data_IF_673193121125
#
_entry.id   IF_673193121125
#
_cell.length_a   1.000
_cell.length_b   1.000
_cell.length_c   1.000
_cell.angle_alpha   90.00
_cell.angle_beta   90.00
_cell.angle_gamma   90.00
#
_symmetry.space_group_name_H-M   'P 1'
#
loop_
_entity.id
_entity.type
_entity.pdbx_description
1 polymer ?
#
# COMPACT_ATOMS: atom_id res chain seq x y z
N UNK A 1 -20.59 -36.28 22.39
CA UNK A 1 -20.48 -34.66 21.96
C UNK A 1 -18.85 -34.58 22.17
N UNK A 2 -18.18 -34.69 21.15
CA UNK A 2 -16.65 -34.51 20.99
C UNK A 2 -15.74 -33.93 19.54
N UNK A 3 -17.22 -33.56 18.71
CA UNK A 3 -16.52 -32.88 17.36
C UNK A 3 -16.56 -31.18 17.72
N UNK A 4 -16.80 -30.33 18.68
CA UNK A 4 -16.75 -29.30 18.63
C UNK A 4 -14.70 -28.45 18.78
N UNK A 5 -14.36 -29.63 20.33
CA UNK A 5 -12.93 -29.13 20.15
C UNK A 5 -12.16 -29.29 19.19
N UNK A 6 -11.95 -30.33 18.59
CA UNK A 6 -11.23 -30.65 17.69
C UNK A 6 -11.08 -29.57 16.42
N UNK A 7 -12.15 -29.65 16.40
CA UNK A 7 -12.15 -28.79 15.15
C UNK A 7 -12.60 -27.14 15.04
N UNK A 8 -13.17 -26.76 16.31
CA UNK A 8 -12.30 -25.24 16.76
C UNK A 8 -10.28 -25.17 16.60
N UNK A 9 -10.22 -26.16 17.35
CA UNK A 9 -8.18 -26.10 17.25
C UNK A 9 -8.11 -26.26 15.92
N UNK A 10 -9.00 -26.70 15.08
CA UNK A 10 -7.80 -26.68 13.36
C UNK A 10 -8.30 -25.71 12.46
N UNK A 11 -9.86 -25.40 13.06
CA UNK A 11 -9.41 -24.11 12.63
C UNK A 11 -9.07 -22.64 13.20
N UNK A 12 -8.76 -22.91 14.06
CA UNK A 12 -7.69 -21.73 14.75
C UNK A 12 -6.06 -22.12 13.90
N UNK A 13 -5.82 -23.14 14.24
CA UNK A 13 -4.54 -23.36 13.78
C UNK A 13 -4.76 -23.00 12.48
N UNK A 14 -5.40 -23.07 11.37
CA UNK A 14 -5.23 -23.01 10.09
C UNK A 14 -5.02 -21.64 10.01
N UNK A 15 -5.96 -20.82 10.58
CA UNK A 15 -5.77 -19.59 10.79
C UNK A 15 -4.53 -18.39 11.03
N UNK A 16 -3.78 -19.29 12.06
CA UNK A 16 -2.58 -19.10 12.61
C UNK A 16 -1.35 -19.30 11.63
N UNK A 17 -1.46 -20.52 10.83
CA UNK A 17 -0.55 -20.74 9.71
C UNK A 17 -1.20 -19.76 8.66
N UNK A 18 -1.43 -19.37 7.98
CA UNK A 18 -2.28 -18.29 7.05
C UNK A 18 -1.67 -16.98 7.69
N UNK A 19 -1.84 -16.58 8.80
CA UNK A 19 -1.07 -15.11 9.13
C UNK A 19 0.24 -15.33 9.00
N UNK A 20 0.76 -16.39 9.41
CA UNK A 20 2.45 -16.64 9.60
C UNK A 20 2.98 -16.35 8.30
N UNK A 21 2.06 -17.08 7.07
CA UNK A 21 2.31 -17.52 5.72
C UNK A 21 2.88 -15.70 5.48
N UNK A 22 1.63 -15.11 5.38
CA UNK A 22 0.84 -13.80 5.30
C UNK A 22 2.16 -12.48 6.27
N UNK A 23 2.63 -12.97 6.87
CA UNK A 23 3.66 -12.34 7.66
C UNK A 23 5.54 -12.52 6.85
N UNK A 24 5.38 -13.34 6.57
CA UNK A 24 6.76 -13.98 5.89
C UNK A 24 6.89 -13.23 4.38
N UNK A 25 5.63 -12.91 4.11
CA UNK A 25 5.78 -12.16 2.68
C UNK A 25 5.85 -10.67 2.43
N UNK A 26 5.29 -10.17 3.39
CA UNK A 26 5.20 -8.67 4.26
C UNK A 26 6.21 -7.69 3.85
N UNK A 27 7.78 -8.14 3.94
CA UNK A 27 8.96 -7.19 3.63
C UNK A 27 9.12 -7.28 2.06
N UNK A 28 9.05 -8.92 1.58
CA UNK A 28 9.03 -8.74 -0.10
C UNK A 28 7.64 -7.88 -0.94
N UNK A 29 6.82 -7.63 -0.22
CA UNK A 29 5.50 -6.83 -0.82
C UNK A 29 6.06 -4.95 -0.66
N UNK A 30 6.56 -4.87 0.35
CA UNK A 30 6.81 -3.76 1.09
C UNK A 30 7.97 -2.91 0.59
N UNK A 31 8.64 -4.19 0.19
CA UNK A 31 10.50 -3.16 -0.63
C UNK A 31 10.10 -3.13 -2.23
N UNK A 32 9.00 -4.02 -2.32
CA UNK A 32 9.03 -4.24 -3.93
C UNK A 32 9.18 -3.00 -4.74
N UNK A 33 10.24 -2.57 -5.86
CA UNK A 33 10.53 -1.62 -6.48
C UNK A 33 8.89 -1.73 -7.31
N UNK A 34 8.30 -0.44 -7.66
CA UNK A 34 7.36 0.01 -8.55
C UNK A 34 8.24 -0.43 -10.02
N UNK A 35 7.07 -1.35 -10.37
CA UNK A 35 7.70 -1.89 -12.04
C UNK A 35 6.84 -0.33 -13.06
N UNK A 36 7.94 0.11 -13.76
CA UNK A 36 8.17 1.66 -14.20
C UNK A 36 7.78 0.90 -16.09
N UNK A 37 6.31 0.66 -16.94
CA UNK A 37 6.31 0.49 -17.60
C UNK A 37 6.48 1.76 -19.05
N UNK A 38 6.59 2.31 -18.61
CA UNK A 38 7.09 3.78 -19.04
C UNK A 38 7.37 5.29 -18.19
N UNK A 39 8.63 5.73 -18.46
CA UNK A 39 8.88 6.92 -17.87
C UNK A 39 8.28 7.92 -17.59
N UNK A 40 7.27 8.51 -16.39
CA UNK A 40 6.71 9.50 -16.05
C UNK A 40 7.33 11.03 -16.87
N UNK A 41 6.31 11.87 -16.58
CA UNK A 41 6.68 13.24 -17.24
C UNK A 41 6.52 14.11 -16.10
N UNK A 42 7.01 15.14 -16.35
CA UNK A 42 6.47 16.72 -15.21
C UNK A 42 4.77 16.77 -15.53
N UNK A 43 4.44 17.19 -14.51
CA UNK A 43 3.06 17.37 -13.97
C UNK A 43 2.14 15.86 -14.12
N UNK A 44 2.78 14.86 -14.23
CA UNK A 44 2.39 13.57 -13.98
C UNK A 44 1.99 13.41 -13.02
N UNK A 45 0.38 12.81 -12.64
CA UNK A 45 -0.27 12.72 -11.26
C UNK A 45 0.60 11.47 -10.69
N UNK A 46 1.04 10.63 -9.44
CA UNK A 46 1.72 9.07 -9.48
C UNK A 46 1.56 9.19 -8.07
N UNK A 47 1.43 7.66 -7.91
CA UNK A 47 1.92 7.25 -5.97
C UNK A 47 3.29 7.03 -6.39
N UNK A 48 3.75 7.47 -4.69
CA UNK A 48 5.49 7.04 -4.13
C UNK A 48 5.18 6.19 -2.86
N UNK A 49 5.58 5.11 -3.33
CA UNK A 49 6.02 4.12 -2.11
C UNK A 49 7.08 4.65 -1.63
N UNK A 50 6.71 4.55 -0.20
CA UNK A 50 8.09 4.58 0.96
C UNK A 50 8.66 3.64 1.64
N UNK A 51 9.98 3.63 1.57
CA UNK A 51 11.21 3.22 1.80
C UNK A 51 11.35 3.19 3.48
N UNK A 52 11.41 4.25 4.13
CA UNK A 52 11.35 5.32 5.13
C UNK A 52 11.28 4.37 6.62
N UNK A 53 11.44 3.57 7.16
CA UNK A 53 11.02 3.12 8.45
C UNK A 53 9.64 3.91 9.15
N UNK A 54 9.06 3.11 9.53
CA UNK A 54 7.66 3.69 9.95
C UNK A 54 6.90 3.98 8.77
N UNK A 55 7.01 3.90 7.47
CA UNK A 55 6.45 4.48 6.78
C UNK A 55 6.66 3.19 5.37
N UNK A 56 6.90 2.49 5.49
CA UNK A 56 7.62 1.18 4.72
C UNK A 56 5.79 0.64 4.64
N UNK A 57 5.65 0.09 3.67
CA UNK A 57 4.51 -0.37 2.94
C UNK A 57 3.29 1.10 2.62
N UNK A 58 3.74 2.01 2.91
CA UNK A 58 3.28 2.97 2.21
C UNK A 58 2.72 3.79 0.95
N UNK A 59 1.54 3.98 0.51
CA UNK A 59 1.83 5.04 -0.80
C UNK A 59 1.01 6.54 -0.50
N UNK A 60 1.96 7.41 -1.10
CA UNK A 60 1.30 8.41 -0.93
C UNK A 60 1.10 9.39 -2.65
N UNK A 61 -0.15 10.06 -2.69
CA UNK A 61 -0.30 10.62 -3.86
C UNK A 61 0.76 11.85 -3.93
N UNK A 62 1.40 12.18 -5.12
CA UNK A 62 2.51 13.04 -5.31
C UNK A 62 2.18 13.50 -7.49
N UNK A 63 2.77 15.06 -7.34
CA UNK A 63 2.85 15.01 -8.42
C UNK A 63 4.44 15.30 -8.88
N UNK A 64 5.16 15.02 -10.34
CA UNK A 64 5.98 14.97 -10.46
C UNK A 64 6.57 16.96 -10.99
N UNK A 65 7.64 17.33 -10.09
CA UNK A 65 7.86 18.74 -10.19
C UNK A 65 8.90 18.69 -11.68
N UNK A 66 9.80 18.22 -11.49
CA UNK A 66 11.56 17.33 -12.42
C UNK A 66 11.82 16.81 -12.09
N UNK A 67 12.22 16.37 -13.17
CA UNK A 67 12.78 15.13 -13.96
C UNK A 67 14.44 15.57 -13.65
N UNK A 68 14.92 14.19 -12.85
CA UNK A 68 16.71 14.80 -12.46
C UNK A 68 17.36 13.24 -12.73
N UNK A 69 18.00 12.89 -14.03
CA UNK A 69 19.21 11.70 -13.65
C UNK A 69 17.83 10.77 -13.91
N UNK A 70 18.22 10.27 -12.55
CA UNK A 70 17.70 9.07 -12.17
C UNK A 70 16.55 8.99 -10.80
N UNK A 71 16.15 10.60 -11.13
CA UNK A 71 15.25 11.20 -9.74
C UNK A 71 14.06 11.85 -10.10
N UNK A 72 12.87 11.74 -9.84
CA UNK A 72 11.83 12.57 -9.49
C UNK A 72 11.84 13.72 -8.66
N UNK A 73 11.95 14.82 -8.76
CA UNK A 73 11.07 15.82 -7.67
C UNK A 73 9.75 15.79 -7.91
N UNK A 74 9.25 15.50 -6.40
CA UNK A 74 8.29 15.12 -6.40
C UNK A 74 7.11 16.17 -5.40
N UNK A 75 5.87 16.17 -5.97
CA UNK A 75 5.65 17.24 -5.11
C UNK A 75 4.70 16.86 -3.77
N UNK A 76 3.76 16.24 -2.22
CA UNK A 76 3.24 15.26 -2.10
C UNK A 76 1.68 16.26 -1.59
N UNK A 77 0.71 15.49 -1.88
CA UNK A 77 -0.79 16.37 -2.03
C UNK A 77 -1.30 16.28 -0.68
N UNK A 78 -0.54 15.49 -0.09
CA UNK A 78 -1.39 15.29 1.69
C UNK A 78 -0.60 15.95 2.50
N UNK A 79 1.13 15.59 2.29
CA UNK A 79 1.89 15.78 3.16
C UNK A 79 2.84 17.18 3.36
N UNK A 80 2.51 17.91 4.50
CA UNK A 80 3.01 19.37 4.68
C UNK A 80 4.24 19.03 5.00
N UNK A 81 5.37 20.42 5.00
CA UNK A 81 6.47 20.72 5.38
C UNK A 81 6.34 21.03 7.12
N UNK A 82 7.12 20.32 7.99
CA UNK A 82 6.75 20.42 9.43
C UNK A 82 6.45 22.32 9.76
N UNK A 83 6.68 23.00 9.41
CA UNK A 83 5.96 24.56 9.45
C UNK A 83 4.50 24.75 8.75
N UNK A 84 4.34 23.41 8.28
CA UNK A 84 2.89 23.84 7.31
C UNK A 84 2.91 24.37 6.63
N UNK A 85 3.90 25.03 6.07
CA UNK A 85 3.77 26.07 5.55
C UNK A 85 3.22 26.10 3.48
N UNK A 86 3.72 25.00 3.05
CA UNK A 86 3.91 24.34 1.83
C UNK A 86 3.49 22.85 1.93
N UNK A 87 2.92 22.17 0.71
CA UNK A 87 3.17 20.68 0.48
C UNK A 87 4.88 20.31 0.43
N UNK A 88 5.12 18.94 1.36
CA UNK A 88 6.52 18.46 1.06
C UNK A 88 7.12 18.30 -0.50
N UNK A 89 7.96 18.43 -0.57
CA UNK A 89 8.58 18.04 -1.82
C UNK A 89 9.74 17.68 -1.54
N UNK A 90 10.32 16.17 -2.42
CA UNK A 90 11.88 15.63 -2.15
C UNK A 90 11.89 14.80 -3.48
N UNK A 91 13.28 14.21 -3.37
CA UNK A 91 13.89 13.71 -4.68
C UNK A 91 13.37 12.22 -3.98
N UNK A 92 13.20 11.01 -5.33
CA UNK A 92 12.50 9.79 -4.93
C UNK A 92 13.25 9.26 -6.43
N UNK A 93 13.82 7.63 -5.82
CA UNK A 93 14.32 7.54 -6.92
C UNK A 93 13.01 6.77 -7.95
N UNK A 94 13.52 6.51 -9.26
CA UNK A 94 12.18 6.10 -10.31
C UNK A 94 11.70 4.57 -9.41
N UNK A 95 12.17 3.75 -9.04
CA UNK A 95 11.98 2.94 -8.80
C UNK A 95 10.42 3.10 -7.24
N UNK A 96 10.44 4.07 -6.76
CA UNK A 96 9.77 4.72 -5.95
C UNK A 96 7.83 4.62 -6.44
N UNK A 97 8.43 5.06 -7.36
CA UNK A 97 7.06 5.44 -8.35
C UNK A 97 5.84 4.66 -9.16
N UNK A 98 4.96 5.12 -8.97
CA UNK A 98 4.00 3.96 -9.22
C UNK A 98 2.90 4.81 -10.08
N UNK A 99 1.94 4.15 -11.27
CA UNK A 99 0.62 5.01 -11.79
C UNK A 99 -0.31 4.89 -10.82
N UNK A 100 -1.00 6.07 -10.80
CA UNK A 100 -2.63 6.26 -9.68
C UNK A 100 -3.11 4.98 -10.10
N UNK A 101 -3.36 4.12 -9.24
CA UNK A 101 -4.54 3.25 -9.54
C UNK A 101 -5.84 2.97 -10.03
N UNK A 102 -6.68 2.66 -11.44
CA UNK A 102 -7.79 2.64 -11.54
C UNK A 102 -8.76 2.98 -10.50
N UNK A 103 -9.91 3.93 -10.87
CA UNK A 103 -10.89 3.98 -10.48
C UNK A 103 -11.74 3.06 -9.83
N UNK A 104 -11.86 2.92 -8.47
CA UNK A 104 -12.46 1.67 -7.43
C UNK A 104 -14.01 1.16 -8.33
N UNK A 105 -14.79 2.52 -8.90
CA UNK A 105 -15.76 2.25 -9.59
C UNK A 105 -15.66 1.01 -10.52
N UNK A 106 -14.31 1.11 -11.27
CA UNK A 106 -13.84 0.41 -12.32
C UNK A 106 -13.54 -1.41 -11.91
N UNK A 107 -13.32 -1.71 -11.07
CA UNK A 107 -12.53 -2.10 -10.01
C UNK A 107 -13.23 -2.90 -8.69
N UNK A 108 -14.06 -2.45 -8.50
CA UNK A 108 -15.10 -3.20 -7.44
C UNK A 108 -16.57 -3.39 -7.75
N UNK A 109 -16.69 -3.86 -9.19
CA UNK A 109 -18.30 -4.59 -9.57
C UNK A 109 -18.25 -5.83 -8.72
N UNK A 110 -18.93 -6.17 -7.46
CA UNK A 110 -19.50 -6.72 -7.07
C UNK A 110 -19.02 -8.24 -5.86
N UNK A 111 -17.32 -7.55 -5.91
CA UNK A 111 -16.93 -8.11 -4.90
C UNK A 111 -16.92 -7.70 -3.52
N UNK A 112 -17.34 -8.24 -2.37
CA UNK A 112 -17.26 -8.26 -1.33
C UNK A 112 -15.98 -8.74 -0.35
N UNK A 113 -15.37 -7.77 0.02
CA UNK A 113 -13.62 -8.08 0.93
C UNK A 113 -13.83 -9.51 1.65
N UNK A 114 -13.16 -10.43 1.13
CA UNK A 114 -12.78 -11.74 1.83
C UNK A 114 -11.46 -11.85 3.16
N UNK A 115 -11.37 -12.78 3.96
CA UNK A 115 -10.51 -12.89 5.08
C UNK A 115 -9.23 -13.11 4.15
N UNK A 116 -8.29 -12.52 4.17
CA UNK A 116 -6.92 -12.14 3.90
C UNK A 116 -6.46 -11.72 2.68
N UNK A 117 -7.29 -11.00 2.51
CA UNK A 117 -7.38 -10.17 0.81
C UNK A 117 -6.57 -9.13 1.43
N UNK A 118 -5.44 -8.76 0.37
CA UNK A 118 -4.49 -7.78 0.42
C UNK A 118 -5.03 -6.42 -0.37
N UNK A 119 -5.35 -5.56 0.76
CA UNK A 119 -6.58 -4.55 0.62
C UNK A 119 -5.11 -3.58 0.85
N UNK A 120 -5.56 -2.17 0.51
CA UNK A 120 -4.91 -0.48 0.65
C UNK A 120 -6.07 -0.12 1.55
N UNK A 121 -5.38 0.55 2.52
CA UNK A 121 -6.12 1.40 3.73
C UNK A 121 -5.70 2.82 3.65
N UNK A 122 -6.61 3.89 3.46
CA UNK A 122 -6.05 5.22 3.61
C UNK A 122 -6.11 5.47 5.23
N UNK A 123 -5.10 5.63 5.50
CA UNK A 123 -4.55 6.49 7.04
C UNK A 123 -3.64 7.32 6.89
N UNK A 124 -3.38 8.02 8.06
CA UNK A 124 -1.93 9.25 7.93
C UNK A 124 -1.80 9.78 6.82
N UNK A 125 -2.88 10.31 6.27
CA UNK A 125 -2.41 10.96 4.67
C UNK A 125 -1.95 10.27 3.83
N UNK A 126 -1.76 8.83 3.75
CA UNK A 126 -1.39 7.82 2.80
C UNK A 126 -2.40 6.67 2.95
N UNK A 127 -1.93 5.89 1.66
CA UNK A 127 -2.70 4.39 1.44
C UNK A 127 -1.43 3.58 2.28
N UNK A 128 -2.09 2.66 2.60
CA UNK A 128 -1.04 1.14 3.42
C UNK A 128 -1.53 -0.06 3.38
N UNK A 129 -0.69 -0.51 2.31
CA UNK A 129 -1.41 -2.25 2.23
C UNK A 129 -1.29 -3.03 3.51
N UNK A 130 -2.22 -3.99 3.49
CA UNK A 130 -2.87 -4.95 4.64
C UNK A 130 -3.58 -5.66 4.57
N UNK A 131 -3.55 -7.22 5.68
CA UNK A 131 -4.40 -7.78 5.07
C UNK A 131 -5.59 -8.37 6.02
N UNK A 132 -6.50 -8.68 5.36
CA UNK A 132 -7.97 -8.76 6.44
C UNK A 132 -7.89 -9.72 6.97
N UNK A 133 -7.67 -9.76 8.87
CA UNK A 133 -7.18 -10.65 9.84
C UNK A 133 -8.78 -10.93 10.33
N UNK A 134 -9.59 -10.07 9.89
CA UNK A 134 -11.09 -10.47 10.27
C UNK A 134 -12.00 -9.80 9.59
N UNK A 135 -13.50 -10.41 9.42
CA UNK A 135 -14.77 -10.09 8.98
C UNK A 135 -15.53 -9.77 10.35
N UNK A 136 -16.32 -8.52 10.31
CA UNK A 136 -17.25 -8.58 11.25
C UNK A 136 -18.55 -7.96 10.78
N UNK A 137 -19.97 -8.43 11.11
CA UNK A 137 -21.08 -8.32 10.60
C UNK A 137 -21.50 -9.15 9.39
N UNK A 138 -20.71 -10.47 9.43
CA UNK A 138 -21.22 -11.56 8.07
C UNK A 138 -22.00 -12.78 9.25
#
# INVERSE_FOLDING_TARGET
MALTNVSVNNSEQRHQSKIEKLSKEIDSIAMKTQQIAKLFQKDDEVEVASHTIGFIGSYYEVTIVSIEAYHYKIKYKTLLTDDKSAPLEELVTLGEVRPVPPHQLETMSGNKFRLYDKVDVFSNDGWWFGFISGIIGE
#
